data_IF_267798214565
#
_entry.id   IF_267798214565
#
_cell.length_a   1.000
_cell.length_b   1.000
_cell.length_c   1.000
_cell.angle_alpha   90.00
_cell.angle_beta   90.00
_cell.angle_gamma   90.00
#
_symmetry.space_group_name_H-M   'P 1'
#
loop_
_entity.id
_entity.type
_entity.pdbx_description
1 polymer ?
#
# COMPACT_ATOMS: atom_id res chain seq x y z
N UNK A 1 6.89 -11.99 8.57
CA UNK A 1 6.70 -10.35 7.65
C UNK A 1 5.65 -9.23 8.30
N UNK A 2 5.96 -8.51 8.33
CA UNK A 2 4.49 -7.32 8.56
C UNK A 2 3.69 -7.41 7.31
N UNK A 3 2.45 -6.85 7.63
CA UNK A 3 1.86 -6.70 6.67
C UNK A 3 1.87 -5.32 5.66
N UNK A 4 2.84 -4.81 6.08
CA UNK A 4 3.51 -3.45 5.30
C UNK A 4 4.61 -4.02 4.09
N UNK A 5 4.96 -5.00 4.42
CA UNK A 5 6.36 -5.18 3.67
C UNK A 5 5.53 -6.46 2.13
N UNK A 6 4.30 -6.60 2.37
CA UNK A 6 4.08 -7.63 1.83
C UNK A 6 4.32 -7.01 -0.20
N UNK A 7 3.81 -5.33 -0.47
CA UNK A 7 4.09 -5.20 -1.47
C UNK A 7 5.31 -4.76 -2.25
N UNK A 8 6.74 -4.55 -1.10
CA UNK A 8 8.14 -4.30 -1.51
C UNK A 8 8.39 -5.97 -1.84
N UNK A 9 8.15 -6.43 -1.14
CA UNK A 9 8.38 -8.40 -1.25
C UNK A 9 8.10 -9.30 -2.58
N UNK A 10 6.65 -8.23 -2.68
CA UNK A 10 6.66 -8.44 -4.44
C UNK A 10 6.97 -8.06 -5.18
N UNK A 11 7.56 -6.52 -5.22
CA UNK A 11 7.88 -5.98 -6.33
C UNK A 11 9.65 -6.33 -5.92
N UNK A 12 9.83 -6.78 -5.15
CA UNK A 12 11.73 -7.08 -5.56
C UNK A 12 11.89 -8.91 -6.01
N UNK A 13 10.94 -9.56 -5.58
CA UNK A 13 10.63 -10.63 -6.24
C UNK A 13 10.16 -11.09 -7.47
N UNK A 14 9.34 -9.77 -8.09
CA UNK A 14 9.05 -9.20 -9.71
C UNK A 14 9.95 -9.59 -10.20
N UNK A 15 10.50 -8.36 -9.64
CA UNK A 15 11.83 -7.32 -10.06
C UNK A 15 13.35 -8.54 -10.77
N UNK A 16 13.45 -9.23 -9.70
CA UNK A 16 14.40 -10.15 -9.50
C UNK A 16 14.05 -11.60 -10.67
N UNK A 17 12.44 -12.18 -10.77
CA UNK A 17 12.10 -13.38 -11.44
C UNK A 17 11.98 -14.17 -10.38
N UNK A 18 12.00 -13.97 -9.21
CA UNK A 18 11.75 -14.70 -8.10
C UNK A 18 10.18 -15.51 -7.74
N UNK A 19 9.55 -16.74 -7.44
CA UNK A 19 8.65 -16.51 -7.10
C UNK A 19 7.90 -15.52 -5.79
N UNK A 20 6.68 -15.08 -6.36
CA UNK A 20 5.95 -14.66 -5.13
C UNK A 20 5.49 -15.43 -4.03
N UNK A 21 5.32 -15.45 -3.05
CA UNK A 21 5.14 -15.67 -1.64
C UNK A 21 3.88 -14.91 -1.21
N UNK A 22 2.29 -15.99 -1.64
CA UNK A 22 1.75 -15.70 -0.93
C UNK A 22 0.79 -16.20 -0.46
N UNK A 23 0.49 -15.31 1.14
CA UNK A 23 -0.13 -15.88 2.45
C UNK A 23 -1.75 -15.93 2.25
N UNK A 24 -2.31 -17.43 2.25
CA UNK A 24 -3.52 -17.41 2.11
C UNK A 24 -4.36 -17.80 0.51
N UNK A 25 -5.50 -16.67 0.18
CA UNK A 25 -5.70 -17.06 -1.41
C UNK A 25 -4.95 -16.07 -1.81
N UNK A 26 -4.98 -14.87 -1.62
CA UNK A 26 -4.63 -13.76 -2.00
C UNK A 26 -5.92 -12.44 -2.43
N UNK A 27 -6.54 -12.53 -1.46
CA UNK A 27 -8.43 -11.89 -2.09
C UNK A 27 -8.31 -10.96 -0.52
N UNK A 28 -7.16 -10.79 0.47
CA UNK A 28 -6.73 -10.18 1.51
C UNK A 28 -6.50 -8.69 1.06
N UNK A 29 -7.30 -7.61 1.45
CA UNK A 29 -6.93 -6.22 1.13
C UNK A 29 -6.75 -5.84 2.00
N UNK A 30 -5.93 -4.09 1.40
CA UNK A 30 -5.27 -3.37 2.53
C UNK A 30 -5.34 -1.96 2.33
N UNK A 31 -5.47 -1.20 2.66
CA UNK A 31 -5.36 0.60 2.41
C UNK A 31 -3.73 0.61 2.23
N UNK A 32 -3.26 0.57 1.13
CA UNK A 32 -1.48 0.90 0.62
C UNK A 32 -1.40 2.24 0.11
N UNK A 33 -0.80 3.02 1.12
CA UNK A 33 -0.77 4.22 1.11
C UNK A 33 0.90 4.77 0.57
N UNK A 34 0.74 5.54 -0.41
CA UNK A 34 2.16 6.21 -1.33
C UNK A 34 2.22 7.23 -0.31
N UNK A 35 3.99 6.75 0.10
CA UNK A 35 4.52 7.96 1.12
C UNK A 35 4.21 9.40 0.68
N UNK A 36 3.96 9.93 -0.15
CA UNK A 36 3.86 11.58 -0.35
C UNK A 36 2.27 11.68 0.05
N UNK A 37 1.55 11.08 -0.02
CA UNK A 37 0.41 11.05 0.94
C UNK A 37 1.00 11.36 2.61
N UNK A 38 1.26 10.99 2.78
CA UNK A 38 1.84 10.35 4.55
C UNK A 38 2.80 11.89 4.74
N UNK A 39 3.25 12.00 3.90
CA UNK A 39 4.28 13.66 4.25
C UNK A 39 3.21 14.98 4.01
N UNK A 40 2.61 14.76 2.75
CA UNK A 40 1.55 15.64 3.05
C UNK A 40 0.70 15.92 4.66
N UNK A 41 0.11 14.99 4.50
CA UNK A 41 -0.72 14.92 6.10
C UNK A 41 0.14 14.97 7.23
N UNK A 42 1.37 15.37 7.37
CA UNK A 42 2.01 15.51 8.21
C UNK A 42 2.21 17.29 8.16
N UNK A 43 2.63 17.57 6.84
CA UNK A 43 2.61 18.79 6.77
C UNK A 43 1.32 19.84 7.24
N UNK A 44 -0.07 19.40 6.42
CA UNK A 44 -1.20 19.64 6.96
C UNK A 44 -1.53 19.65 8.73
N UNK A 45 -1.17 18.44 9.35
CA UNK A 45 -1.41 18.48 10.79
C UNK A 45 -0.60 19.54 11.42
N UNK A 46 0.61 20.02 10.65
CA UNK A 46 1.65 20.86 11.26
C UNK A 46 0.93 22.12 10.80
N UNK A 47 0.11 22.80 10.31
CA UNK A 47 -0.27 23.92 9.80
C UNK A 47 -1.97 24.19 10.49
N UNK A 48 -2.50 23.42 10.60
CA UNK A 48 -3.74 23.21 10.32
C UNK A 48 -4.05 23.19 12.12
N UNK A 49 -4.44 24.46 12.73
CA UNK A 49 -5.01 24.99 14.11
C UNK A 49 -5.87 24.24 14.86
N UNK A 50 -6.79 23.53 14.13
CA UNK A 50 -8.02 22.46 14.17
C UNK A 50 -7.01 20.88 14.49
N UNK A 51 -5.87 20.77 14.09
CA UNK A 51 -5.46 19.14 14.37
C UNK A 51 -4.68 19.53 15.81
N UNK A 52 -4.19 20.29 16.53
CA UNK A 52 -3.28 20.55 18.02
C UNK A 52 -4.27 19.78 18.88
N UNK A 53 -2.82 18.38 19.29
CA UNK A 53 -3.46 17.66 20.74
C UNK A 53 -4.32 16.06 19.71
N UNK A 54 -4.79 16.38 18.15
CA UNK A 54 -5.44 16.00 17.62
C UNK A 54 -4.98 14.17 16.78
N UNK A 55 -5.27 13.02 17.30
CA UNK A 55 -4.56 11.84 16.38
C UNK A 55 -5.78 11.66 15.41
N UNK A 56 -4.94 11.14 13.77
CA UNK A 56 -5.56 10.79 12.62
C UNK A 56 -5.05 9.75 12.29
N UNK A 57 -5.98 9.31 11.76
CA UNK A 57 -6.06 7.95 10.26
C UNK A 57 -5.08 8.52 9.55
N UNK A 58 -4.37 8.41 8.78
CA UNK A 58 -3.86 8.85 7.04
C UNK A 58 -4.15 7.58 6.10
N UNK A 59 -4.82 7.37 5.43
CA UNK A 59 -4.80 6.38 4.54
C UNK A 59 -4.60 6.71 3.12
N UNK A 60 -4.91 6.11 1.72
CA UNK A 60 -5.29 6.34 0.66
C UNK A 60 -6.92 6.42 0.46
N UNK A 61 -7.97 5.66 1.72
CA UNK A 61 -8.95 5.52 1.43
C UNK A 61 -9.67 4.31 0.61
N UNK A 62 -8.61 3.77 -0.18
CA UNK A 62 -9.14 2.53 -0.96
C UNK A 62 -8.58 1.39 -0.63
N UNK A 63 -9.19 0.23 -0.78
CA UNK A 63 -8.56 -0.79 -0.57
C UNK A 63 -8.08 -1.95 -1.75
N UNK A 64 -7.01 -2.50 -1.96
CA UNK A 64 -6.45 -3.15 -2.91
C UNK A 64 -6.23 -4.68 -2.41
N UNK A 65 -6.65 -5.78 -2.98
CA UNK A 65 -6.25 -6.99 -2.85
C UNK A 65 -5.05 -7.46 -3.31
N UNK A 66 -3.94 -8.15 -2.48
CA UNK A 66 -2.86 -8.59 -2.94
C UNK A 66 -2.80 -9.30 -4.09
N UNK A 67 -3.82 -9.72 -5.07
CA UNK A 67 -3.93 -10.18 -6.09
C UNK A 67 -4.19 -8.96 -7.20
N UNK A 68 -4.88 -8.15 -7.08
CA UNK A 68 -4.86 -6.64 -7.56
C UNK A 68 -3.40 -6.04 -7.61
N UNK A 69 -2.84 -6.88 -6.55
CA UNK A 69 -1.23 -5.78 -6.62
C UNK A 69 -0.57 -6.60 -7.61
N UNK A 70 -0.62 -7.72 -7.15
CA UNK A 70 0.29 -8.75 -8.20
C UNK A 70 -0.17 -8.57 -9.61
N UNK A 71 -1.81 -8.61 -10.12
CA UNK A 71 -1.57 -8.28 -11.41
C UNK A 71 -1.31 -6.79 -12.02
N UNK A 72 -1.13 -5.75 -11.05
CA UNK A 72 -0.51 -4.66 -11.50
C UNK A 72 1.00 -5.10 -11.96
N UNK A 73 1.40 -5.29 -10.73
CA UNK A 73 3.05 -5.84 -10.99
C UNK A 73 3.31 -6.38 -12.48
N UNK A 74 2.73 -7.49 -12.85
CA UNK A 74 3.10 -7.90 -13.95
C UNK A 74 2.40 -7.44 -15.41
N UNK A 75 1.93 -6.49 -14.98
CA UNK A 75 1.20 -5.31 -15.91
C UNK A 75 2.93 -4.60 -16.34
N UNK A 76 3.14 -4.08 -14.93
CA UNK A 76 4.40 -3.37 -14.90
C UNK A 76 5.45 -3.43 -15.36
N UNK A 77 5.96 -5.02 -15.17
CA UNK A 77 7.03 -5.45 -15.94
C UNK A 77 6.73 -6.31 -16.83
N UNK A 78 5.80 -6.41 -17.49
CA UNK A 78 5.15 -7.34 -18.84
C UNK A 78 5.86 -8.20 -18.93
N UNK A 79 5.43 -9.29 -18.10
CA UNK A 79 5.33 -10.75 -18.07
C UNK A 79 4.66 -11.70 -16.26
N UNK A 80 4.04 -12.55 -16.90
CA UNK A 80 3.40 -13.49 -15.68
C UNK A 80 4.53 -13.45 -14.38
N UNK A 81 4.39 -13.66 -13.04
CA UNK A 81 4.83 -14.31 -12.08
C UNK A 81 4.33 -15.37 -11.68
N UNK A 82 5.06 -16.36 -11.27
CA UNK A 82 4.89 -17.15 -10.03
C UNK A 82 4.97 -17.00 -9.23
N UNK A 83 3.66 -17.79 -8.19
CA UNK A 83 3.19 -17.44 -7.21
C UNK A 83 2.90 -18.82 -6.55
N UNK A 84 3.64 -18.82 -5.07
CA UNK A 84 3.49 -19.69 -3.84
C UNK A 84 2.47 -19.15 -2.70
N UNK A 85 1.66 -20.38 -3.30
CA UNK A 85 0.61 -20.05 -1.81
C UNK A 85 0.96 -21.18 -0.40
N UNK A 86 1.07 -20.51 0.67
CA UNK A 86 1.29 -21.02 1.88
C UNK A 86 0.11 -20.77 2.67
N UNK A 87 -0.22 -21.18 3.38
CA UNK A 87 -1.66 -20.97 4.59
C UNK A 87 -1.46 -19.75 4.91
N UNK A 88 -2.53 -19.31 5.35
CA UNK A 88 -3.12 -17.87 5.68
C UNK A 88 -2.11 -17.89 7.58
N UNK A 89 -1.57 -16.86 7.90
CA UNK A 89 -1.03 -16.76 9.08
C UNK A 89 -2.43 -16.28 10.09
N UNK A 90 -2.57 -17.13 11.18
CA UNK A 90 -3.08 -16.69 12.05
C UNK A 90 -2.82 -15.04 12.65
N UNK A 91 -4.57 -15.09 13.02
CA UNK A 91 -4.56 -13.75 13.29
C UNK A 91 -4.48 -12.39 11.96
N UNK A 92 -4.27 -12.52 10.70
CA UNK A 92 -4.22 -11.90 9.76
C UNK A 92 -5.30 -11.40 9.37
N UNK A 93 -5.74 -10.09 9.63
CA UNK A 93 -7.39 -9.48 9.05
C UNK A 93 -7.67 -9.68 7.41
N UNK A 94 -8.45 -10.37 7.41
CA UNK A 94 -9.44 -10.11 5.63
C UNK A 94 -9.16 -8.68 4.97
N UNK A 95 -9.57 -7.84 6.05
CA UNK A 95 -9.76 -6.67 5.05
C UNK A 95 -9.42 -5.44 6.33
N UNK A 96 -8.62 -4.66 5.62
CA UNK A 96 -8.47 -3.06 6.26
C UNK A 96 -8.49 -2.37 5.51
N UNK A 97 -8.86 -0.83 6.10
CA UNK A 97 -9.25 0.61 5.19
C UNK A 97 -9.37 1.59 5.98
N UNK A 98 -8.44 2.35 6.28
CA UNK A 98 -8.66 3.87 6.66
C UNK A 98 -9.56 4.47 6.89
N UNK A 99 -10.37 4.71 8.13
CA UNK A 99 -11.33 6.07 7.96
C UNK A 99 -10.50 7.21 8.65
N UNK A 100 -10.10 8.30 7.06
CA UNK A 100 -9.51 9.26 6.67
C UNK A 100 -10.61 10.76 7.18
N UNK A 101 -11.55 10.52 7.39
CA UNK A 101 -13.04 11.61 7.79
C UNK A 101 -12.40 12.85 8.54
N UNK A 102 -11.70 11.97 9.36
CA UNK A 102 -11.14 13.37 10.74
C UNK A 102 -10.20 13.72 10.17
N UNK A 103 -8.99 13.46 9.37
CA UNK A 103 -8.45 14.28 9.04
C UNK A 103 -8.93 15.31 7.51
N UNK A 104 -9.68 14.86 7.15
CA UNK A 104 -10.55 15.21 5.89
C UNK A 104 -10.85 16.84 6.55
N UNK A 105 -11.76 16.47 7.88
CA UNK A 105 -12.66 17.68 8.04
C UNK A 105 -11.41 18.50 9.17
N UNK A 106 -10.94 18.31 9.52
CA UNK A 106 -10.07 18.90 10.78
C UNK A 106 -8.79 19.82 10.11
N UNK A 107 -7.64 18.86 9.29
CA UNK A 107 -6.87 19.47 8.32
C UNK A 107 -6.95 19.48 6.64
N UNK A 108 -7.95 19.14 5.84
CA UNK A 108 -8.30 19.25 4.92
C UNK A 108 -7.29 18.01 4.39
N UNK A 109 -7.26 16.98 4.46
CA UNK A 109 -6.13 15.86 4.16
C UNK A 109 -7.68 15.27 2.95
N UNK A 110 -6.52 14.87 1.76
CA UNK A 110 -7.08 14.33 0.80
C UNK A 110 -6.04 13.62 -0.19
N UNK A 111 -5.87 12.26 -0.53
CA UNK A 111 -4.74 11.80 -0.75
C UNK A 111 -3.96 12.34 -2.17
N UNK A 112 -2.76 12.40 -2.49
CA UNK A 112 -2.67 13.35 -3.33
C UNK A 112 -2.12 12.10 -5.05
N UNK A 113 -1.96 11.04 -4.33
CA UNK A 113 -1.64 9.71 -4.94
C UNK A 113 -2.44 8.59 -5.01
N UNK A 114 -3.22 8.33 -5.80
CA UNK A 114 -3.77 7.03 -5.53
C UNK A 114 -3.25 5.85 -5.47
N UNK A 115 -3.32 4.71 -5.24
CA UNK A 115 -2.89 3.20 -5.30
C UNK A 115 -1.88 3.00 -6.46
N UNK A 116 -2.42 2.91 -7.57
CA UNK A 116 -2.19 2.68 -8.72
C UNK A 116 -0.92 3.37 -9.22
N UNK A 117 -0.72 4.96 -9.38
CA UNK A 117 0.20 5.71 -9.31
C UNK A 117 1.30 5.53 -8.66
N UNK A 118 1.34 5.64 -7.35
CA UNK A 118 1.90 5.26 -6.08
C UNK A 118 2.95 4.42 -6.26
N UNK A 119 2.26 2.81 -6.54
CA UNK A 119 2.62 1.82 -6.65
C UNK A 119 3.69 1.65 -8.05
N UNK A 120 3.32 1.78 -9.29
CA UNK A 120 4.38 2.47 -10.00
C UNK A 120 5.05 3.56 -10.03
N UNK A 121 5.54 4.17 -9.03
CA UNK A 121 6.59 5.07 -8.73
C UNK A 121 7.26 4.49 -7.82
N UNK A 122 6.92 3.24 -7.48
CA UNK A 122 7.33 2.29 -6.10
C UNK A 122 8.52 1.26 -6.49
N UNK A 123 7.77 0.98 -7.79
CA UNK A 123 8.46 -0.23 -8.63
C UNK A 123 9.71 0.62 -9.35
N UNK A 124 9.29 1.62 -9.85
CA UNK A 124 10.46 2.23 -10.34
C UNK A 124 11.95 2.90 -9.53
N UNK A 125 11.60 3.17 -8.38
CA UNK A 125 12.72 3.45 -7.31
C UNK A 125 12.96 2.03 -7.23
N UNK A 126 12.31 0.49 -6.87
CA UNK A 126 12.96 -0.63 -6.54
C UNK A 126 13.91 -0.87 -7.69
N UNK A 127 13.64 -0.52 -9.11
CA UNK A 127 14.27 -1.31 -10.19
C UNK A 127 16.25 -0.69 -10.01
N UNK A 128 16.22 0.76 -8.79
CA UNK A 128 17.38 0.61 -8.84
C UNK A 128 18.36 0.04 -7.67
N UNK A 129 17.63 -1.33 -6.87
CA UNK A 129 18.09 -2.27 -6.06
C UNK A 129 17.75 -3.58 -6.79
N UNK A 130 17.66 -3.82 -7.70
CA UNK A 130 17.05 -5.51 -8.29
C UNK A 130 18.12 -5.73 -9.00
#
# INVERSE_FOLDING_TARGET
MEPGIAACSFILSGLRGTPLEVHGDGTQSRDFTFIENVVEANILAGEATDASGETFNVGCGERTSLLEVIGMLESIVAKPLERRHSPSRGGDVAHTLADVSKAKRLMGYSPLVGFAEGFRRTVEYFRIFA
#
